data_IF_857027536824
#
_entry.id   IF_857027536824
#
_cell.length_a   1.000
_cell.length_b   1.000
_cell.length_c   1.000
_cell.angle_alpha   90.00
_cell.angle_beta   90.00
_cell.angle_gamma   90.00
#
_symmetry.space_group_name_H-M   'P 1'
#
loop_
_entity.id
_entity.type
_entity.pdbx_description
1 polymer ?
#
# COMPACT_ATOMS: atom_id res chain seq x y z
N UNK A 1 -1.20 10.25 -2.85
CA UNK A 1 -1.16 11.65 -2.91
C UNK A 1 -1.39 12.42 -4.07
N UNK A 2 -2.01 13.42 -4.06
CA UNK A 2 -2.56 14.22 -4.60
C UNK A 2 -1.76 15.45 -5.45
N UNK A 3 -1.40 15.22 -6.99
CA UNK A 3 -0.53 16.49 -7.05
C UNK A 3 -1.47 17.93 -7.08
N UNK A 4 -2.21 18.00 -7.42
CA UNK A 4 -3.23 19.16 -7.25
C UNK A 4 -3.45 19.73 -5.60
N UNK A 5 -3.87 18.39 -4.57
CA UNK A 5 -4.14 18.57 -3.41
C UNK A 5 -2.60 19.05 -2.65
N UNK A 6 -1.69 18.95 -3.14
CA UNK A 6 -0.30 18.75 -2.53
C UNK A 6 -0.70 18.26 -1.49
N UNK A 7 -1.32 17.07 -1.07
CA UNK A 7 -1.47 15.84 0.27
C UNK A 7 -1.96 14.72 0.36
N UNK A 8 -2.01 13.79 0.71
CA UNK A 8 -1.94 12.30 0.97
C UNK A 8 -3.44 12.70 0.80
N UNK A 9 -4.34 11.46 -0.17
CA UNK A 9 -5.78 11.97 -0.04
C UNK A 9 -6.65 10.42 0.11
N UNK A 10 -7.36 10.37 1.69
CA UNK A 10 -7.49 9.04 2.07
C UNK A 10 -8.52 8.28 0.48
N UNK A 11 -8.28 6.99 0.48
CA UNK A 11 -9.14 6.22 -0.28
C UNK A 11 -10.44 5.95 0.18
N UNK A 12 -11.66 6.38 -0.46
CA UNK A 12 -12.56 6.20 0.66
C UNK A 12 -13.09 4.64 1.33
N UNK A 13 -13.39 4.27 2.48
CA UNK A 13 -13.35 3.26 2.72
C UNK A 13 -14.56 2.14 2.01
N UNK A 14 -15.63 2.83 1.85
CA UNK A 14 -16.86 2.72 1.35
C UNK A 14 -16.31 1.90 -0.32
N UNK A 15 -15.46 2.24 -1.07
CA UNK A 15 -15.02 2.01 -2.50
C UNK A 15 -13.61 0.92 -2.41
N UNK A 16 -13.39 0.89 -1.48
CA UNK A 16 -12.43 -0.13 -0.82
C UNK A 16 -12.91 -1.53 0.00
N UNK A 17 -12.89 -2.59 -0.62
CA UNK A 17 -13.19 -3.83 -0.19
C UNK A 17 -11.73 -4.46 0.19
N UNK A 18 -12.00 -5.03 1.78
CA UNK A 18 -10.67 -5.48 2.38
C UNK A 18 -10.86 -7.20 2.11
N UNK A 19 -9.47 -7.65 2.08
CA UNK A 19 -9.59 -9.50 1.65
C UNK A 19 -9.04 -10.31 2.83
N UNK A 20 -9.45 -11.65 2.99
CA UNK A 20 -8.67 -12.38 3.68
C UNK A 20 -7.47 -12.79 2.99
N UNK A 21 -6.40 -12.67 2.90
CA UNK A 21 -5.50 -13.05 2.37
C UNK A 21 -5.17 -13.91 1.29
N UNK A 22 -4.86 -13.98 0.40
CA UNK A 22 -4.33 -14.67 -1.02
C UNK A 22 -3.88 -15.98 -0.52
N UNK A 23 -4.88 -17.37 -1.26
CA UNK A 23 -4.94 -17.88 -0.79
C UNK A 23 -5.10 -18.92 0.58
N UNK A 24 -5.85 -18.43 1.48
CA UNK A 24 -6.63 -18.46 2.93
C UNK A 24 -7.59 -19.26 2.12
N UNK A 25 -8.31 -19.16 1.22
CA UNK A 25 -9.53 -19.94 0.62
C UNK A 25 -9.00 -20.27 -0.75
N UNK A 26 -9.73 -21.77 -1.14
CA UNK A 26 -9.05 -22.33 -2.45
C UNK A 26 -10.28 -21.54 -3.18
N UNK A 27 -10.11 -21.25 -4.82
CA UNK A 27 -11.23 -20.85 -5.99
C UNK A 27 -11.94 -21.94 -5.97
N UNK A 28 -13.08 -21.77 -6.45
CA UNK A 28 -13.85 -22.99 -6.97
C UNK A 28 -13.47 -23.93 -8.10
N UNK A 29 -12.18 -23.51 -8.58
CA UNK A 29 -11.87 -24.56 -9.77
C UNK A 29 -10.43 -25.31 -8.87
N UNK A 30 -10.07 -24.67 -8.16
CA UNK A 30 -9.01 -25.85 -7.08
C UNK A 30 -9.64 -26.83 -6.37
N UNK A 31 -10.67 -26.40 -6.23
CA UNK A 31 -11.63 -27.67 -4.87
C UNK A 31 -12.04 -28.98 -5.34
N UNK A 32 -11.76 -29.52 -7.01
CA UNK A 32 -12.05 -30.44 -7.42
C UNK A 32 -10.43 -31.58 -7.31
N UNK A 33 -9.36 -30.79 -7.14
CA UNK A 33 -8.14 -31.44 -6.77
C UNK A 33 -8.06 -32.37 -5.17
N UNK A 34 -8.45 -31.44 -4.08
CA UNK A 34 -8.17 -31.12 -2.68
C UNK A 34 -9.41 -32.78 -2.35
N UNK A 35 -8.56 -33.43 -1.53
CA UNK A 35 -9.65 -34.73 -0.62
C UNK A 35 -10.68 -33.47 0.27
N UNK A 36 -12.00 -33.76 0.16
CA UNK A 36 -12.78 -33.63 0.68
C UNK A 36 -12.85 -33.86 2.33
N UNK A 37 -12.08 -33.31 3.11
CA UNK A 37 -12.10 -33.51 4.36
C UNK A 37 -12.37 -32.11 5.58
N UNK A 38 -12.68 -30.90 4.81
CA UNK A 38 -12.92 -29.79 5.77
C UNK A 38 -13.81 -28.99 4.37
N UNK A 39 -15.30 -28.78 4.38
CA UNK A 39 -15.65 -27.75 3.76
C UNK A 39 -14.90 -25.96 4.09
N UNK A 40 -14.27 -25.98 3.29
CA UNK A 40 -13.95 -24.20 3.15
C UNK A 40 -14.23 -23.75 2.29
N UNK A 41 -14.62 -22.50 3.09
CA UNK A 41 -15.93 -21.48 2.25
C UNK A 41 -14.73 -21.24 1.10
N UNK A 42 -15.13 -21.51 -0.72
CA UNK A 42 -14.91 -21.06 -1.22
C UNK A 42 -14.87 -19.60 -1.76
N UNK A 43 -14.57 -18.60 -2.56
CA UNK A 43 -14.52 -17.66 -3.28
C UNK A 43 -14.91 -17.47 -4.66
N UNK A 44 -16.12 -17.22 -5.08
CA UNK A 44 -16.36 -17.04 -6.86
C UNK A 44 -15.22 -16.13 -7.19
N UNK A 45 -15.39 -15.10 -7.08
CA UNK A 45 -14.18 -14.76 -7.49
C UNK A 45 -13.60 -13.62 -6.41
N UNK A 46 -12.53 -13.10 -6.64
CA UNK A 46 -11.50 -12.25 -5.73
C UNK A 46 -12.19 -10.99 -6.31
N UNK A 47 -12.38 -10.21 -5.15
CA UNK A 47 -13.02 -8.51 -5.64
C UNK A 47 -11.62 -8.11 -6.40
N UNK A 48 -11.77 -6.94 -7.17
CA UNK A 48 -10.99 -6.36 -7.37
C UNK A 48 -10.66 -4.53 -6.95
N UNK A 49 -9.91 -3.92 -6.22
CA UNK A 49 -10.17 -2.46 -5.93
C UNK A 49 -9.37 -1.97 -7.45
N UNK A 50 -10.33 -0.87 -7.82
CA UNK A 50 -9.58 0.18 -8.62
C UNK A 50 -9.19 1.67 -7.92
N UNK A 51 -8.16 2.05 -8.44
CA UNK A 51 -7.43 3.57 -8.11
C UNK A 51 -7.38 3.90 -9.42
N UNK A 52 -8.17 5.02 -9.62
CA UNK A 52 -7.38 6.06 -10.57
C UNK A 52 -6.56 7.03 -10.16
N UNK A 53 -5.58 6.97 -10.80
CA UNK A 53 -4.56 8.45 -10.90
C UNK A 53 -4.82 9.20 -11.82
N UNK A 54 -5.34 10.77 -11.20
CA UNK A 54 -6.57 11.38 -11.77
C UNK A 54 -5.12 12.20 -12.84
N UNK A 55 -4.29 13.02 -12.14
CA UNK A 55 -3.66 14.29 -12.31
C UNK A 55 -1.78 13.62 -12.41
N UNK A 56 -1.72 14.23 -13.70
CA UNK A 56 -0.29 14.77 -13.94
C UNK A 56 0.73 14.65 -12.70
N UNK A 57 1.68 14.03 -11.79
CA UNK A 57 2.11 14.28 -10.67
C UNK A 57 1.04 13.09 -9.61
N UNK A 58 0.80 13.04 -9.70
CA UNK A 58 -0.09 11.97 -9.24
C UNK A 58 0.78 10.48 -8.59
N UNK A 59 0.99 10.52 -7.02
CA UNK A 59 1.83 9.21 -6.52
C UNK A 59 0.99 8.04 -5.73
N UNK A 60 0.80 7.41 -6.39
CA UNK A 60 0.12 6.17 -5.44
C UNK A 60 1.27 5.05 -4.85
N UNK A 61 1.16 4.87 -3.43
CA UNK A 61 2.16 4.18 -2.52
C UNK A 61 1.41 3.00 -1.75
N UNK A 62 2.11 2.13 -2.38
CA UNK A 62 1.29 0.89 -2.22
C UNK A 62 2.50 0.06 -1.04
N UNK A 63 2.29 -0.44 0.15
CA UNK A 63 3.57 -1.02 1.23
C UNK A 63 2.42 -1.85 2.20
N UNK A 64 3.55 -2.88 2.23
CA UNK A 64 3.22 -3.49 3.72
C UNK A 64 2.98 -2.73 5.19
N UNK A 65 2.39 -3.72 6.38
CA UNK A 65 2.00 -2.80 7.63
C UNK A 65 3.48 -2.69 7.86
N UNK A 66 4.51 -2.97 7.84
CA UNK A 66 5.90 -2.72 8.29
C UNK A 66 6.31 -1.30 8.39
N UNK A 67 5.80 -0.61 7.20
CA UNK A 67 5.57 0.98 7.20
C UNK A 67 4.72 1.54 7.72
N UNK A 68 3.61 1.16 7.68
CA UNK A 68 2.12 1.83 8.00
C UNK A 68 2.18 1.73 9.87
N UNK A 69 2.66 0.59 10.29
CA UNK A 69 2.85 0.45 11.80
C UNK A 69 4.30 1.03 12.34
N UNK A 70 5.09 1.72 11.73
CA UNK A 70 6.56 2.55 11.89
C UNK A 70 5.95 3.35 12.47
N UNK A 71 7.18 3.20 14.03
CA UNK A 71 6.92 4.07 14.94
C UNK A 71 8.03 4.53 16.02
N UNK A 72 8.23 5.44 16.15
CA UNK A 72 9.37 5.75 17.48
C UNK A 72 9.08 5.53 18.79
N UNK A 73 7.98 4.94 18.97
CA UNK A 73 6.88 4.53 20.21
C UNK A 73 6.53 5.71 21.25
N UNK A 74 6.70 7.19 20.02
CA UNK A 74 5.97 8.05 20.87
C UNK A 74 4.84 8.29 19.51
N UNK A 75 5.16 8.73 18.65
CA UNK A 75 4.92 8.87 16.85
C UNK A 75 5.30 7.87 16.10
N UNK A 76 3.84 7.93 15.47
CA UNK A 76 3.90 7.02 13.84
C UNK A 76 4.66 7.83 13.00
N UNK A 77 5.02 7.12 11.89
CA UNK A 77 5.45 7.29 11.03
C UNK A 77 4.86 8.11 9.44
N UNK A 78 3.26 7.63 9.74
CA UNK A 78 2.61 7.86 8.69
C UNK A 78 1.19 8.13 9.40
N UNK A 79 0.42 8.87 8.98
CA UNK A 79 1.14 9.55 7.40
C UNK A 79 1.59 11.17 7.66
N UNK A 80 1.59 11.67 8.48
CA UNK A 80 2.80 12.68 8.73
C UNK A 80 3.89 12.80 7.92
N UNK A 81 5.10 12.17 8.00
CA UNK A 81 6.64 11.68 8.00
C UNK A 81 6.36 11.52 6.48
N UNK A 82 5.65 10.72 6.09
CA UNK A 82 5.04 9.54 4.61
C UNK A 82 4.82 11.16 3.48
N UNK A 83 3.79 11.78 3.81
CA UNK A 83 3.09 13.01 3.19
C UNK A 83 4.42 13.90 3.02
N UNK A 84 5.75 14.18 3.96
CA UNK A 84 6.61 15.37 4.32
C UNK A 84 7.53 15.01 2.90
N UNK A 85 7.71 13.53 3.14
CA UNK A 85 8.71 12.74 2.45
C UNK A 85 8.01 12.91 0.85
N UNK A 86 7.00 12.42 0.57
CA UNK A 86 6.90 12.81 -0.47
C UNK A 86 6.18 14.09 -1.06
N UNK A 87 6.44 14.55 -0.51
CA UNK A 87 5.69 16.32 -1.10
C UNK A 87 7.67 16.65 -1.41
N UNK A 88 8.30 16.53 -0.62
CA UNK A 88 9.97 17.15 -1.00
C UNK A 88 10.64 16.47 -2.32
N UNK A 89 10.01 14.85 -1.83
CA UNK A 89 10.51 14.17 -3.71
C UNK A 89 9.64 13.73 -4.44
N UNK A 90 8.36 14.96 -4.62
CA UNK A 90 7.34 14.37 -5.46
C UNK A 90 7.85 14.86 -7.00
N UNK A 91 8.75 15.49 -7.49
CA UNK A 91 9.60 16.06 -8.66
C UNK A 91 10.27 14.83 -9.01
N UNK A 92 11.15 13.86 -8.21
CA UNK A 92 12.11 12.79 -8.57
C UNK A 92 11.25 11.79 -9.17
N UNK A 93 12.29 10.94 -9.66
CA UNK A 93 11.45 9.52 -10.39
C UNK A 93 11.10 8.81 -9.27
N UNK A 94 10.24 7.71 -9.63
CA UNK A 94 9.56 7.11 -8.84
C UNK A 94 10.87 6.21 -7.49
N UNK A 95 11.97 5.50 -8.17
CA UNK A 95 12.74 4.54 -7.77
C UNK A 95 13.22 5.90 -6.47
N UNK A 96 13.82 7.09 -6.88
CA UNK A 96 14.74 7.88 -5.98
C UNK A 96 13.13 8.74 -5.19
N UNK A 97 11.89 8.62 -5.02
CA UNK A 97 10.77 8.99 -4.06
C UNK A 97 10.90 7.27 -3.48
N UNK A 98 11.13 6.29 -3.97
CA UNK A 98 11.13 5.43 -2.98
C UNK A 98 12.95 5.13 -1.87
N UNK A 99 14.10 5.69 -2.38
CA UNK A 99 15.02 6.07 -1.23
C UNK A 99 14.72 7.16 -0.33
N UNK A 100 14.40 8.08 -0.95
CA UNK A 100 13.59 8.87 0.09
C UNK A 100 13.26 8.85 1.30
N UNK A 101 11.87 8.06 0.75
CA UNK A 101 10.95 7.45 2.46
C UNK A 101 11.71 6.19 2.64
N UNK A 102 12.46 5.51 2.15
CA UNK A 102 13.44 4.55 3.15
C UNK A 102 14.44 5.12 3.97
N UNK A 103 15.15 6.46 3.72
CA UNK A 103 16.27 6.94 3.83
C UNK A 103 15.49 8.04 5.21
N UNK A 104 14.43 8.57 5.21
CA UNK A 104 13.45 8.85 6.37
C UNK A 104 13.34 8.24 6.84
N UNK A 105 12.62 6.97 6.83
CA UNK A 105 11.86 6.29 8.01
C UNK A 105 12.75 5.84 9.13
N UNK A 106 14.42 5.03 8.03
CA UNK A 106 15.46 4.87 9.19
C UNK A 106 15.89 5.66 10.43
N UNK A 107 16.16 7.20 9.03
CA UNK A 107 16.59 8.39 10.15
C UNK A 107 15.32 8.11 11.25
N UNK A 108 13.93 8.59 11.10
CA UNK A 108 13.15 8.51 12.30
C UNK A 108 12.98 7.34 13.24
N UNK A 109 13.31 6.15 12.79
CA UNK A 109 13.17 5.26 13.86
C UNK A 109 14.07 3.72 13.14
N UNK A 110 14.36 3.10 13.91
CA UNK A 110 15.16 1.32 13.39
C UNK A 110 14.03 0.83 13.17
N UNK A 111 13.95 -0.06 11.86
CA UNK A 111 12.90 -0.79 11.33
C UNK A 111 12.62 -2.19 12.26
N UNK A 112 11.57 -1.65 12.11
CA UNK A 112 11.08 -2.70 13.36
C UNK A 112 10.42 -3.97 12.75
N UNK A 113 9.85 -4.14 11.44
CA UNK A 113 9.27 -5.26 10.45
C UNK A 113 10.12 -5.11 9.04
N UNK A 114 9.48 -5.61 8.61
CA UNK A 114 10.05 -6.37 7.26
C UNK A 114 8.64 -5.16 6.20
N UNK A 115 9.50 -4.34 5.32
CA UNK A 115 8.76 -3.21 4.72
C UNK A 115 8.96 -3.36 3.15
N UNK A 116 7.78 -3.52 2.12
CA UNK A 116 7.86 -3.46 1.27
C UNK A 116 6.86 -2.23 0.69
N UNK A 117 7.79 -1.79 -0.92
CA UNK A 117 6.82 -0.58 -1.12
C UNK A 117 7.13 0.02 -2.53
N UNK A 118 5.81 -0.20 -2.93
CA UNK A 118 5.41 -0.02 -4.49
C UNK A 118 4.77 1.51 -4.79
N UNK A 119 5.84 2.29 -5.22
CA UNK A 119 6.05 3.84 -5.89
C UNK A 119 5.36 3.68 -7.36
N UNK A 120 4.11 3.88 -7.71
CA UNK A 120 3.59 4.32 -9.01
C UNK A 120 3.27 5.89 -9.51
N UNK A 121 4.12 6.49 -10.20
CA UNK A 121 3.55 7.79 -10.20
C UNK A 121 2.88 8.19 -11.70
N UNK A 122 2.16 9.04 -12.09
CA UNK A 122 1.62 9.62 -13.36
C UNK A 122 2.39 10.32 -13.90
N UNK A 123 3.04 10.14 -15.18
CA UNK A 123 4.18 11.44 -15.47
C UNK A 123 3.28 11.79 -16.79
N UNK A 124 2.38 11.23 -17.63
CA UNK A 124 1.24 11.69 -18.49
C UNK A 124 0.10 11.27 -18.31
#
# INVERSE_FOLDING_TARGET
YSAEYDRLVDIDPERTKNFLPVGLFPTRDDIDEAPATVPLPSAERYSVNEVSLMGVGDIMVLQTDGLYEHSNGSESYTPEHLERVIRSSRELSPHLIIDAIYEDMVRFAPPQDDTSLVVIKKTA
#
